data_IF_009835119884
#
_entry.id   IF_009835119884
#
_cell.length_a   1.000
_cell.length_b   1.000
_cell.length_c   1.000
_cell.angle_alpha   90.00
_cell.angle_beta   90.00
_cell.angle_gamma   90.00
#
_symmetry.space_group_name_H-M   'P 1'
#
loop_
_entity.id
_entity.type
_entity.pdbx_description
1 polymer ?
#
# COMPACT_ATOMS: atom_id res chain seq x y z
N UNK A 1 -12.42 -92.28 -0.89
CA UNK A 1 -13.26 -91.54 -0.32
C UNK A 1 -11.98 -91.61 1.22
N UNK A 2 -11.19 -90.30 0.89
CA UNK A 2 -10.56 -89.88 1.87
C UNK A 2 -10.09 -88.39 1.44
N UNK A 3 -10.51 -86.94 0.89
CA UNK A 3 -10.42 -85.73 0.32
C UNK A 3 -11.39 -84.87 1.04
N UNK A 4 -11.94 -85.16 1.72
CA UNK A 4 -12.96 -84.24 1.94
C UNK A 4 -12.89 -83.13 3.71
N UNK A 5 -11.60 -83.87 4.39
CA UNK A 5 -11.63 -82.84 5.69
C UNK A 5 -10.82 -82.07 6.11
N UNK A 6 -9.91 -81.85 4.79
CA UNK A 6 -8.71 -81.02 5.07
C UNK A 6 -9.19 -79.37 4.76
N UNK A 7 -10.37 -79.06 3.94
CA UNK A 7 -10.91 -77.64 3.66
C UNK A 7 -11.85 -76.89 4.28
N UNK A 8 -12.68 -77.54 5.57
CA UNK A 8 -12.73 -76.95 6.23
C UNK A 8 -11.81 -76.27 7.86
N UNK A 9 -11.13 -77.04 8.18
CA UNK A 9 -9.78 -76.54 9.18
C UNK A 9 -9.16 -74.89 8.68
N UNK A 10 -9.41 -74.59 7.17
CA UNK A 10 -8.38 -73.13 6.79
C UNK A 10 -9.49 -72.30 6.98
N UNK A 11 -10.40 -71.86 7.15
CA UNK A 11 -11.62 -71.10 6.91
C UNK A 11 -11.92 -70.30 8.36
N UNK A 12 -11.14 -70.50 9.71
CA UNK A 12 -11.63 -70.53 11.16
C UNK A 12 -10.40 -69.28 11.38
N UNK A 13 -9.61 -69.26 10.95
CA UNK A 13 -7.77 -68.53 11.61
C UNK A 13 -7.92 -67.25 10.73
N UNK A 14 -8.69 -66.78 10.17
CA UNK A 14 -8.91 -65.25 9.44
C UNK A 14 -9.52 -64.62 10.12
N UNK A 15 -10.54 -64.67 11.28
CA UNK A 15 -11.06 -63.49 11.79
C UNK A 15 -10.66 -62.90 13.55
N UNK A 16 -9.41 -62.80 13.51
CA UNK A 16 -8.83 -62.39 14.84
C UNK A 16 -8.13 -61.35 14.06
N UNK A 17 -8.33 -60.32 13.63
CA UNK A 17 -7.61 -59.43 13.60
C UNK A 17 -7.66 -58.43 14.79
N UNK A 18 -7.54 -58.66 16.33
CA UNK A 18 -7.46 -57.66 17.18
C UNK A 18 -7.58 -56.00 16.53
N UNK A 19 -8.55 -55.80 16.70
CA UNK A 19 -8.85 -53.73 16.57
C UNK A 19 -8.04 -53.79 17.47
N UNK A 20 -6.36 -53.40 17.48
CA UNK A 20 -6.00 -52.86 18.37
C UNK A 20 -6.00 -51.15 18.20
N UNK A 21 -7.37 -50.37 18.33
CA UNK A 21 -7.58 -49.11 18.02
C UNK A 21 -7.05 -48.94 19.29
N UNK A 22 -5.78 -48.53 19.31
CA UNK A 22 -4.83 -48.01 20.52
C UNK A 22 -6.01 -46.58 21.22
N UNK A 23 -6.30 -47.28 22.38
CA UNK A 23 -7.59 -46.44 23.15
C UNK A 23 -5.94 -45.76 23.79
N UNK A 24 -5.91 -44.25 23.32
CA UNK A 24 -4.58 -43.71 23.95
C UNK A 24 -4.94 -43.35 25.39
N UNK A 25 -4.27 -43.76 26.64
CA UNK A 25 -4.65 -43.28 27.54
C UNK A 25 -4.65 -42.09 28.43
N UNK A 26 -5.95 -41.48 29.06
CA UNK A 26 -5.98 -40.55 29.39
C UNK A 26 -4.41 -39.83 29.50
N UNK A 27 -3.81 -39.99 30.41
CA UNK A 27 -2.40 -39.57 30.63
C UNK A 27 -1.26 -39.04 29.55
N UNK A 28 -1.88 -40.59 27.80
CA UNK A 28 -1.01 -39.82 27.00
C UNK A 28 -1.63 -38.89 25.89
N UNK A 29 -3.10 -38.42 25.92
CA UNK A 29 -3.99 -37.43 25.61
C UNK A 29 -3.88 -35.85 26.46
N UNK A 30 -3.25 -36.04 27.68
CA UNK A 30 -2.55 -34.97 28.52
C UNK A 30 -1.04 -34.02 28.27
N UNK A 31 -0.77 -35.62 28.02
CA UNK A 31 0.54 -35.01 27.55
C UNK A 31 0.70 -34.63 25.91
N UNK A 32 0.16 -34.89 24.99
CA UNK A 32 -0.10 -34.61 23.80
C UNK A 32 -0.52 -33.12 23.76
N UNK A 33 -1.54 -32.62 24.98
CA UNK A 33 -2.40 -31.67 24.62
C UNK A 33 -1.14 -30.52 25.86
N UNK A 34 -0.46 -31.15 26.62
CA UNK A 34 0.66 -30.57 27.22
C UNK A 34 1.70 -29.69 26.36
N UNK A 35 2.55 -30.81 25.79
CA UNK A 35 3.15 -30.54 24.22
C UNK A 35 3.04 -30.03 23.50
N UNK A 36 1.48 -29.69 22.68
CA UNK A 36 0.56 -28.82 22.37
C UNK A 36 0.84 -27.32 22.69
N UNK A 37 -0.04 -27.52 24.21
CA UNK A 37 0.30 -25.85 24.64
C UNK A 37 1.79 -25.08 24.97
N UNK A 38 2.49 -26.68 25.14
CA UNK A 38 3.95 -25.68 25.04
C UNK A 38 4.70 -25.36 23.86
N UNK A 39 3.74 -26.15 23.17
CA UNK A 39 5.09 -25.48 21.86
C UNK A 39 5.27 -24.34 21.29
N UNK A 40 6.63 -24.23 21.34
CA UNK A 40 7.28 -22.54 21.58
C UNK A 40 6.85 -22.08 19.76
N UNK A 41 7.06 -22.89 18.82
CA UNK A 41 6.21 -21.72 18.24
C UNK A 41 4.98 -21.07 17.69
N UNK A 42 3.99 -22.13 18.34
CA UNK A 42 2.51 -21.58 19.06
C UNK A 42 2.95 -20.80 19.90
N UNK A 43 3.20 -20.35 20.58
CA UNK A 43 3.22 -19.06 21.71
C UNK A 43 4.27 -18.10 20.99
N UNK A 44 5.23 -18.21 20.29
CA UNK A 44 5.47 -17.13 19.61
C UNK A 44 5.00 -16.97 17.95
N UNK A 45 3.90 -17.37 17.41
CA UNK A 45 2.51 -17.03 16.65
C UNK A 45 1.94 -15.93 17.27
N UNK A 46 1.02 -16.33 18.54
CA UNK A 46 0.70 -15.73 19.69
C UNK A 46 1.15 -14.49 19.67
N UNK A 47 2.23 -14.54 20.56
CA UNK A 47 3.02 -13.18 20.71
C UNK A 47 3.05 -12.15 19.63
N UNK A 48 3.40 -12.66 18.26
CA UNK A 48 3.35 -11.99 16.96
C UNK A 48 2.24 -11.25 16.68
N UNK A 49 1.11 -12.23 16.94
CA UNK A 49 -0.49 -11.66 16.47
C UNK A 49 -0.45 -10.64 17.66
N UNK A 50 -0.06 -10.56 18.71
CA UNK A 50 -0.31 -9.84 19.87
C UNK A 50 0.41 -8.36 19.53
N UNK A 51 1.39 -8.68 18.85
CA UNK A 51 2.38 -7.81 18.40
C UNK A 51 1.61 -6.84 17.54
N UNK A 52 1.02 -7.47 16.11
CA UNK A 52 0.69 -6.70 15.29
C UNK A 52 -0.63 -6.13 15.41
N UNK A 53 -1.42 -6.77 16.49
CA UNK A 53 -2.80 -6.06 17.00
C UNK A 53 -2.60 -4.75 17.38
N UNK A 54 -1.32 -4.79 18.47
CA UNK A 54 -1.04 -3.36 19.16
C UNK A 54 -0.80 -2.62 18.02
N UNK A 55 0.29 -2.83 17.03
CA UNK A 55 0.63 -2.03 15.82
C UNK A 55 -0.47 -1.39 15.45
N UNK A 56 -1.38 -2.46 14.98
CA UNK A 56 -2.59 -2.12 14.14
C UNK A 56 -3.11 -1.03 15.04
N UNK A 57 -3.21 -1.05 16.32
CA UNK A 57 -4.29 -0.38 17.48
C UNK A 57 -3.21 0.98 17.23
N UNK A 58 -2.40 1.27 17.02
CA UNK A 58 -1.27 2.90 17.24
C UNK A 58 -1.18 2.97 15.93
N UNK A 59 -1.59 2.35 14.94
CA UNK A 59 -1.78 2.66 13.65
C UNK A 59 -3.17 3.85 13.35
N UNK A 60 -3.87 3.16 14.14
CA UNK A 60 -5.26 3.27 13.85
C UNK A 60 -5.41 4.99 15.18
N UNK A 61 -5.13 5.12 16.14
CA UNK A 61 -4.66 6.28 16.76
C UNK A 61 -3.71 7.21 15.91
N UNK A 62 -3.24 7.26 15.48
CA UNK A 62 -2.51 7.87 14.64
C UNK A 62 -3.09 8.23 13.23
N UNK A 63 -3.84 7.88 12.29
CA UNK A 63 -5.16 8.09 11.83
C UNK A 63 -5.73 9.04 12.13
N UNK A 64 -6.23 8.82 13.50
CA UNK A 64 -7.24 9.59 14.27
C UNK A 64 -6.68 11.04 14.97
N UNK A 65 -5.41 10.89 15.07
CA UNK A 65 -4.50 12.20 15.19
C UNK A 65 -4.65 12.99 14.38
N UNK A 66 -4.22 12.67 12.54
CA UNK A 66 -4.14 13.40 12.09
C UNK A 66 -5.63 13.60 11.17
N UNK A 67 -6.53 13.04 11.06
CA UNK A 67 -7.96 13.59 11.14
C UNK A 67 -8.29 15.10 11.67
N UNK A 68 -7.74 14.93 13.14
CA UNK A 68 -8.17 15.54 13.96
C UNK A 68 -7.32 16.89 13.95
N UNK A 69 -6.10 16.53 13.29
CA UNK A 69 -4.74 17.44 12.92
C UNK A 69 -5.54 18.21 11.38
N UNK A 70 -5.96 17.26 10.46
CA UNK A 70 -6.61 18.08 9.20
C UNK A 70 -8.16 18.77 9.06
N UNK A 71 -8.67 18.36 10.27
CA UNK A 71 -9.96 19.12 11.06
C UNK A 71 -9.30 20.53 11.53
N UNK A 72 -8.38 20.54 12.29
CA UNK A 72 -8.20 22.05 12.35
C UNK A 72 -7.21 22.85 11.68
N UNK A 73 -6.95 22.10 10.83
CA UNK A 73 -5.92 22.82 9.38
C UNK A 73 -7.07 23.53 8.26
N UNK A 74 -7.83 22.80 8.60
CA UNK A 74 -9.54 23.73 7.64
C UNK A 74 -10.21 24.13 8.30
N UNK A 75 -10.26 24.30 9.90
CA UNK A 75 -11.07 25.44 10.51
C UNK A 75 -10.14 26.77 10.73
N UNK A 76 -9.08 26.59 10.74
CA UNK A 76 -8.07 27.77 10.42
C UNK A 76 -8.38 28.36 9.78
N UNK A 77 -7.84 27.59 8.54
CA UNK A 77 -7.96 27.95 6.90
C UNK A 77 -9.29 28.62 6.57
N UNK A 78 -10.62 28.53 7.46
CA UNK A 78 -12.19 28.72 7.26
C UNK A 78 -11.73 29.70 7.89
N UNK A 79 -11.81 30.03 9.02
CA UNK A 79 -11.38 31.44 9.94
C UNK A 79 -10.05 32.69 9.09
N UNK A 80 -9.52 32.39 8.03
CA UNK A 80 -8.57 33.42 7.84
C UNK A 80 -9.19 33.50 6.42
N UNK A 81 -9.93 32.84 5.76
CA UNK A 81 -10.68 33.58 4.78
C UNK A 81 -12.11 34.24 5.01
N UNK A 82 -12.65 33.85 6.13
CA UNK A 82 -13.91 34.78 6.30
C UNK A 82 -12.81 36.15 7.25
N UNK A 83 -12.25 36.05 7.68
CA UNK A 83 -11.42 37.19 8.61
C UNK A 83 -10.65 38.19 7.21
N UNK A 84 -10.26 37.67 5.83
CA UNK A 84 -10.09 38.07 4.61
C UNK A 84 -11.24 38.53 4.09
N UNK A 85 -12.26 38.04 3.98
CA UNK A 85 -13.97 38.60 3.07
C UNK A 85 -14.02 39.56 4.22
N UNK A 86 -13.85 39.40 5.21
CA UNK A 86 -14.48 40.87 6.05
C UNK A 86 -13.38 42.36 6.05
N UNK A 87 -11.92 42.02 5.86
CA UNK A 87 -11.07 43.03 4.98
C UNK A 87 -11.47 43.81 4.00
N UNK A 88 -11.54 42.55 3.04
CA UNK A 88 -11.89 42.91 2.00
C UNK A 88 -13.34 44.03 1.65
N UNK A 89 -14.76 43.47 2.47
CA UNK A 89 -15.80 43.95 2.71
C UNK A 89 -15.24 45.46 3.00
N UNK A 90 -14.71 45.76 4.36
CA UNK A 90 -14.13 46.74 4.83
C UNK A 90 -13.06 47.80 4.12
N UNK A 91 -12.23 47.34 2.76
CA UNK A 91 -12.11 48.40 1.87
C UNK A 91 -12.72 48.86 1.21
N UNK A 92 -13.73 47.77 0.30
CA UNK A 92 -14.93 48.20 -0.47
C UNK A 92 -15.50 49.38 -0.13
N UNK A 93 -15.86 49.48 1.60
CA UNK A 93 -16.56 50.06 1.87
C UNK A 93 -15.94 51.60 2.38
N UNK A 94 -14.81 51.64 2.49
CA UNK A 94 -14.00 53.03 2.96
C UNK A 94 -13.69 53.67 1.49
N UNK A 95 -13.47 52.94 0.11
CA UNK A 95 -13.08 53.30 -0.96
C UNK A 95 -14.62 53.96 -1.71
N UNK A 96 -15.73 53.26 -1.16
CA UNK A 96 -16.98 53.96 -1.61
C UNK A 96 -17.45 55.42 -1.00
N UNK A 97 -16.64 55.82 -0.14
CA UNK A 97 -16.53 57.71 0.19
C UNK A 97 -16.21 58.39 -0.75
N UNK A 98 -17.23 59.36 -1.59
CA UNK A 98 -16.63 60.43 -2.41
C UNK A 98 -16.02 61.72 -1.76
N UNK A 99 -14.60 61.42 -1.81
CA UNK A 99 -13.93 62.61 -1.66
C UNK A 99 -14.00 62.80 -2.99
N UNK A 100 -14.12 64.74 -3.17
CA UNK A 100 -14.03 65.50 -4.11
C UNK A 100 -12.70 65.55 -4.07
N UNK A 101 -12.79 65.99 -5.56
CA UNK A 101 -11.02 65.59 -6.56
C UNK A 101 -10.17 67.05 -6.34
N UNK A 102 -9.10 66.96 -6.24
CA UNK A 102 -7.81 67.57 -6.61
C UNK A 102 -6.96 67.01 -6.03
N UNK A 103 -5.84 67.40 -7.42
CA UNK A 103 -4.97 67.20 -8.09
C UNK A 103 -4.30 65.23 -7.91
N UNK A 104 -4.01 65.33 -9.38
CA UNK A 104 -3.34 64.51 -10.44
C UNK A 104 -2.04 64.25 -9.63
N UNK A 105 -1.28 63.17 -9.63
CA UNK A 105 -0.37 62.92 -10.80
C UNK A 105 -0.43 61.13 -11.73
N UNK A 106 -0.93 61.28 -12.85
CA UNK A 106 -1.12 59.85 -13.35
C UNK A 106 0.04 58.89 -13.41
N UNK A 107 -0.03 57.91 -13.05
CA UNK A 107 1.05 57.06 -13.26
C UNK A 107 0.37 55.83 -14.30
N UNK A 108 0.93 55.59 -15.01
CA UNK A 108 0.25 54.63 -16.44
C UNK A 108 -0.13 53.39 -15.65
N UNK A 109 -1.43 52.79 -15.42
CA UNK A 109 -2.25 51.76 -15.57
C UNK A 109 -2.21 50.59 -16.12
N UNK A 110 -1.28 50.08 -16.45
CA UNK A 110 -0.96 48.61 -17.25
C UNK A 110 -0.43 47.71 -17.24
N UNK A 111 -0.84 47.09 -16.03
CA UNK A 111 -0.67 45.56 -15.75
C UNK A 111 -2.04 45.19 -14.74
N UNK A 112 -3.06 44.53 -15.49
CA UNK A 112 -4.11 43.85 -14.19
C UNK A 112 -3.06 42.51 -13.76
N UNK A 113 -2.65 43.24 -12.80
CA UNK A 113 -1.80 41.80 -11.42
C UNK A 113 -3.32 41.24 -11.11
N UNK A 114 -3.71 40.03 -11.94
CA UNK A 114 -4.27 38.84 -11.73
C UNK A 114 -4.22 38.27 -10.43
N UNK A 115 -4.31 38.82 -9.08
CA UNK A 115 -4.09 38.45 -8.32
C UNK A 115 -5.64 37.22 -7.80
N UNK A 116 -5.06 36.33 -8.76
CA UNK A 116 -6.73 35.43 -8.83
C UNK A 116 -6.59 34.77 -7.39
N UNK A 117 -7.84 34.88 -6.99
CA UNK A 117 -8.23 33.73 -5.83
C UNK A 117 -8.12 32.63 -5.96
N UNK A 118 -6.36 32.46 -5.97
CA UNK A 118 -6.36 30.91 -5.68
C UNK A 118 -6.79 30.59 -4.25
N UNK A 119 -7.98 29.93 -4.29
CA UNK A 119 -9.01 29.69 -3.57
C UNK A 119 -8.65 28.17 -4.08
N UNK A 120 -7.68 27.02 -3.88
CA UNK A 120 -7.91 25.88 -4.10
C UNK A 120 -8.57 25.09 -4.78
N UNK A 121 -8.61 25.91 -6.60
CA UNK A 121 -9.31 24.72 -7.35
C UNK A 121 -7.90 23.85 -7.56
N UNK A 122 -8.52 22.40 -7.29
CA UNK A 122 -7.67 21.29 -7.57
C UNK A 122 -6.88 21.85 -9.11
N UNK A 123 -6.00 21.69 -9.15
CA UNK A 123 -5.51 21.35 -10.83
C UNK A 123 -6.14 20.27 -11.39
N UNK A 124 -6.48 20.44 -12.70
CA UNK A 124 -6.89 19.73 -13.64
C UNK A 124 -6.32 18.15 -13.10
N UNK A 125 -4.60 18.11 -13.69
CA UNK A 125 -3.73 17.03 -13.47
C UNK A 125 -4.33 16.54 -11.50
N UNK A 126 -4.64 17.37 -11.10
CA UNK A 126 -4.49 16.69 -9.01
C UNK A 126 -6.16 16.40 -9.33
N UNK A 127 -6.94 17.03 -9.94
CA UNK A 127 -8.33 15.93 -10.30
C UNK A 127 -8.18 14.95 -10.94
N UNK A 128 -7.92 14.86 -11.76
CA UNK A 128 -7.26 13.46 -12.79
C UNK A 128 -6.28 13.01 -11.76
N UNK A 129 -5.61 13.00 -11.07
CA UNK A 129 -4.73 11.86 -10.42
C UNK A 129 -6.02 11.73 -9.09
N UNK A 130 -6.59 12.04 -8.17
CA UNK A 130 -7.11 12.04 -7.07
C UNK A 130 -8.63 10.97 -7.82
N UNK A 131 -8.96 11.56 -8.69
CA UNK A 131 -10.27 10.17 -9.16
C UNK A 131 -9.40 9.16 -9.88
N UNK A 132 -8.26 8.93 -10.19
CA UNK A 132 -7.52 7.78 -10.22
C UNK A 132 -7.32 6.82 -8.73
N UNK A 133 -6.98 7.71 -8.02
CA UNK A 133 -6.84 7.28 -6.68
C UNK A 133 -7.78 6.68 -6.21
N UNK A 134 -8.86 7.81 -6.13
CA UNK A 134 -10.32 7.10 -5.69
C UNK A 134 -10.98 5.57 -6.17
N UNK A 135 -10.80 5.29 -7.18
CA UNK A 135 -10.98 4.36 -7.76
C UNK A 135 -10.27 3.03 -6.92
N UNK A 136 -8.81 3.04 -6.80
CA UNK A 136 -7.91 2.56 -6.09
C UNK A 136 -7.95 2.16 -4.76
N UNK A 137 -8.86 3.28 -3.89
CA UNK A 137 -9.71 2.97 -2.83
C UNK A 137 -10.43 2.35 -2.47
N UNK A 138 -11.57 2.20 -3.60
CA UNK A 138 -12.89 1.18 -4.36
C UNK A 138 -12.46 0.33 -4.44
N UNK A 139 -11.20 -0.49 -4.55
CA UNK A 139 -10.95 -1.58 -5.04
C UNK A 139 -11.03 -1.74 -6.58
N UNK A 140 -11.28 -1.27 -7.38
CA UNK A 140 -11.87 -1.13 -8.74
C UNK A 140 -10.38 -0.94 -9.46
N UNK A 141 -9.32 -1.88 -9.10
CA UNK A 141 -8.03 -2.15 -9.49
C UNK A 141 -7.78 -1.54 -10.93
N UNK A 142 -8.28 -2.50 -12.00
CA UNK A 142 -8.33 -2.37 -13.73
C UNK A 142 -8.66 -0.85 -14.29
N UNK A 143 -9.67 -0.32 -13.65
CA UNK A 143 -10.49 1.05 -14.13
C UNK A 143 -9.04 1.81 -13.04
N UNK A 144 -8.41 1.54 -11.76
CA UNK A 144 -7.44 2.89 -11.32
C UNK A 144 -6.45 2.33 -12.54
N UNK A 145 -6.19 1.67 -12.89
CA UNK A 145 -5.00 1.31 -13.80
C UNK A 145 -4.72 1.93 -15.02
N UNK A 146 -6.35 1.40 -15.22
CA UNK A 146 -6.63 2.77 -16.64
C UNK A 146 -6.19 3.82 -16.29
N UNK A 147 -6.71 4.37 -15.61
CA UNK A 147 -7.05 6.26 -15.39
C UNK A 147 -5.61 6.64 -14.39
N UNK A 148 -4.96 6.03 -14.09
CA UNK A 148 -3.34 6.13 -13.73
C UNK A 148 -2.63 6.33 -15.43
N UNK A 149 -3.36 5.39 -15.83
CA UNK A 149 -2.49 5.46 -17.23
C UNK A 149 -2.93 5.93 -17.98
N UNK A 150 -3.96 6.84 -18.26
CA UNK A 150 -4.44 8.20 -18.94
C UNK A 150 -3.71 9.60 -18.70
N UNK A 151 -3.82 9.66 -16.61
CA UNK A 151 -3.23 10.96 -16.05
C UNK A 151 -1.49 10.72 -16.65
N UNK A 152 -1.28 9.47 -16.92
CA UNK A 152 0.89 9.78 -17.39
C UNK A 152 0.66 10.49 -18.82
N UNK A 153 -0.29 9.70 -19.38
CA UNK A 153 -0.37 10.22 -21.02
C UNK A 153 -0.30 11.52 -21.50
N UNK A 154 -1.84 12.23 -20.17
CA UNK A 154 -1.95 13.61 -20.33
C UNK A 154 -1.12 14.77 -19.33
N UNK A 155 -0.29 13.91 -18.46
CA UNK A 155 0.67 15.25 -17.73
C UNK A 155 1.81 14.29 -16.99
N UNK A 156 2.72 14.06 -18.54
CA UNK A 156 3.43 13.23 -17.98
C UNK A 156 4.80 13.55 -17.57
N UNK A 157 4.64 14.89 -17.15
CA UNK A 157 5.89 15.44 -16.43
C UNK A 157 5.87 16.32 -14.98
N UNK A 158 4.79 16.15 -14.40
CA UNK A 158 4.13 16.59 -13.40
C UNK A 158 5.05 16.19 -12.15
N UNK A 159 4.87 16.82 -10.82
CA UNK A 159 5.63 15.93 -9.32
C UNK A 159 4.30 14.86 -9.16
N UNK A 160 3.11 14.93 -9.92
CA UNK A 160 2.18 13.56 -9.35
C UNK A 160 2.89 12.35 -10.41
N UNK A 161 3.73 12.56 -11.47
CA UNK A 161 3.04 11.24 -12.53
C UNK A 161 4.46 10.35 -11.72
N UNK A 162 5.28 10.34 -11.23
CA UNK A 162 5.92 9.20 -10.54
C UNK A 162 4.97 8.55 -9.60
N UNK A 163 4.06 9.01 -8.78
CA UNK A 163 3.52 8.97 -7.88
C UNK A 163 2.41 7.56 -8.96
N UNK A 164 1.81 8.51 -9.95
CA UNK A 164 1.07 7.64 -10.95
C UNK A 164 1.72 6.44 -11.42
N UNK A 165 2.82 6.17 -11.91
CA UNK A 165 3.26 5.25 -12.10
C UNK A 165 3.32 4.53 -11.10
N UNK A 166 4.22 4.62 -9.50
CA UNK A 166 3.53 3.49 -8.45
C UNK A 166 2.25 2.87 -8.36
N UNK A 167 1.08 4.21 -8.43
CA UNK A 167 0.11 3.57 -8.12
C UNK A 167 -0.52 2.43 -8.80
N UNK A 168 -0.08 2.87 -10.36
CA UNK A 168 -0.71 1.84 -11.05
C UNK A 168 0.61 0.70 -11.26
N UNK A 169 1.79 0.73 -10.98
CA UNK A 169 2.06 -0.50 -10.92
C UNK A 169 1.60 -1.52 -9.18
N UNK A 170 1.24 -0.62 -8.74
CA UNK A 170 0.49 -1.51 -7.67
C UNK A 170 -1.13 -1.92 -7.60
N UNK A 171 -2.04 -1.32 -9.12
CA UNK A 171 -2.89 -1.83 -9.61
C UNK A 171 -3.04 -3.27 -9.99
N UNK A 172 -1.69 -2.97 -11.34
CA UNK A 172 -1.45 -4.16 -11.75
C UNK A 172 -1.28 -5.36 -10.63
N UNK A 173 -0.12 -5.27 -9.89
CA UNK A 173 0.39 -6.51 -9.20
C UNK A 173 -0.92 -6.67 -7.85
N UNK A 174 -1.62 -6.21 -7.75
CA UNK A 174 -3.06 -6.51 -7.27
C UNK A 174 -3.50 -7.47 -7.91
N UNK A 175 -3.95 -7.06 -9.27
CA UNK A 175 -4.43 -7.78 -10.43
C UNK A 175 -3.63 -9.02 -10.75
N UNK A 176 -2.56 -9.24 -10.33
CA UNK A 176 -1.61 -10.74 -10.80
C UNK A 176 -0.70 -10.36 -12.32
N UNK A 177 -0.96 -8.92 -12.98
CA UNK A 177 -0.88 -8.90 -13.99
C UNK A 177 0.71 -8.21 -13.98
N UNK A 178 1.54 -9.06 -13.30
CA UNK A 178 3.08 -9.09 -12.85
C UNK A 178 4.13 -8.34 -14.10
N UNK A 179 3.86 -8.89 -15.48
CA UNK A 179 4.35 -8.11 -16.73
C UNK A 179 4.16 -6.70 -16.33
N UNK A 180 3.15 -6.30 -16.64
CA UNK A 180 2.55 -5.12 -16.98
C UNK A 180 3.09 -3.91 -15.29
N UNK A 181 3.01 -4.79 -14.32
CA UNK A 181 3.65 -4.18 -12.72
C UNK A 181 5.30 -3.67 -13.37
N UNK A 182 5.82 -5.01 -13.46
CA UNK A 182 7.08 -4.79 -13.63
C UNK A 182 7.62 -3.88 -14.68
N UNK A 183 6.89 -2.99 -15.72
CA UNK A 183 6.69 -2.22 -16.82
C UNK A 183 6.38 -0.99 -16.04
N UNK A 184 5.72 -0.73 -15.29
CA UNK A 184 5.25 0.17 -14.24
C UNK A 184 6.26 0.78 -13.63
N UNK A 185 6.82 0.23 -12.92
CA UNK A 185 7.54 0.12 -11.85
C UNK A 185 9.29 0.28 -12.33
N UNK A 186 9.56 -0.44 -13.50
CA UNK A 186 11.01 0.01 -14.32
C UNK A 186 10.95 1.32 -15.25
N UNK A 187 9.61 1.85 -15.59
CA UNK A 187 9.28 3.16 -16.27
C UNK A 187 9.77 4.10 -14.96
N UNK A 188 9.24 4.22 -14.18
CA UNK A 188 8.93 4.77 -12.48
C UNK A 188 10.69 5.15 -12.11
N UNK A 189 11.22 3.80 -11.96
CA UNK A 189 13.06 4.16 -12.13
C UNK A 189 13.70 5.01 -13.04
N UNK A 190 13.26 4.44 -13.64
CA UNK A 190 14.52 5.07 -15.37
C UNK A 190 13.63 6.12 -15.38
N UNK A 191 12.43 7.07 -15.75
CA UNK A 191 11.96 8.44 -15.86
C UNK A 191 12.47 9.54 -14.74
N UNK A 192 12.21 8.53 -13.85
CA UNK A 192 12.07 9.41 -12.42
C UNK A 192 12.87 8.99 -11.12
N UNK A 193 14.48 9.22 -11.46
CA UNK A 193 15.31 8.52 -10.50
C UNK A 193 15.71 9.06 -9.18
N UNK A 194 15.31 10.49 -9.08
CA UNK A 194 15.07 11.53 -7.45
C UNK A 194 13.93 11.20 -7.06
N UNK A 195 12.90 10.28 -7.56
CA UNK A 195 11.81 10.19 -7.02
C UNK A 195 11.74 9.46 -5.54
N UNK A 196 10.91 9.86 -5.00
CA UNK A 196 10.85 9.34 -3.29
C UNK A 196 10.00 7.75 -3.59
N UNK A 197 9.41 7.46 -4.71
CA UNK A 197 9.15 6.50 -4.91
C UNK A 197 9.61 5.26 -5.49
N UNK A 198 10.97 5.92 -5.76
CA UNK A 198 11.92 4.82 -5.90
C UNK A 198 12.23 3.67 -5.85
N UNK A 199 12.80 3.89 -4.43
CA UNK A 199 12.72 3.16 -3.21
C UNK A 199 11.93 2.03 -3.24
N UNK A 200 10.37 2.07 -3.48
CA UNK A 200 9.58 0.96 -2.95
C UNK A 200 9.43 0.57 -4.52
N UNK A 201 9.68 1.41 -5.13
CA UNK A 201 9.00 0.77 -7.18
C UNK A 201 10.31 -0.06 -7.30
N UNK A 202 11.59 -0.40 -6.66
CA UNK A 202 12.49 -1.27 -7.21
C UNK A 202 12.31 -2.79 -6.18
N UNK A 203 11.91 -2.56 -4.42
CA UNK A 203 11.04 -3.62 -4.26
C UNK A 203 10.01 -4.31 -4.80
N UNK A 204 8.70 -3.33 -5.33
CA UNK A 204 7.89 -3.89 -5.91
C UNK A 204 7.91 -4.56 -7.57
N UNK A 205 8.98 -3.96 -8.15
CA UNK A 205 9.49 -4.64 -9.01
C UNK A 205 9.92 -5.78 -9.15
N UNK A 206 10.64 -5.79 -8.15
CA UNK A 206 11.35 -7.22 -7.79
C UNK A 206 9.86 -8.17 -7.41
N UNK A 207 9.10 -7.79 -6.32
CA UNK A 207 7.82 -8.71 -6.25
C UNK A 207 7.60 -9.20 -8.07
N UNK A 208 6.87 -8.27 -8.63
CA UNK A 208 6.84 -8.45 -10.38
C UNK A 208 7.38 -9.60 -10.79
N UNK A 209 8.62 -9.34 -10.48
CA UNK A 209 9.81 -10.54 -11.24
C UNK A 209 9.47 -11.64 -10.38
N UNK A 210 9.28 -12.03 -9.33
CA UNK A 210 9.25 -13.54 -8.71
C UNK A 210 7.52 -13.55 -9.15
N UNK A 211 6.21 -12.92 -9.00
CA UNK A 211 5.21 -13.38 -9.97
C UNK A 211 5.62 -13.95 -11.63
N UNK A 212 6.64 -13.53 -12.39
CA UNK A 212 7.01 -13.48 -13.26
C UNK A 212 7.67 -14.87 -13.14
N UNK A 213 8.03 -15.55 -12.16
CA UNK A 213 9.21 -16.89 -12.02
C UNK A 213 10.44 -16.51 -12.36
N UNK A 214 11.07 -15.08 -12.49
CA UNK A 214 11.92 -14.86 -12.99
C UNK A 214 13.16 -14.02 -12.36
N UNK A 215 13.65 -15.63 -11.46
CA UNK A 215 13.64 -15.31 -9.60
C UNK A 215 15.42 -14.80 -9.76
N UNK A 216 16.26 -14.79 -11.07
CA UNK A 216 17.34 -14.41 -10.84
C UNK A 216 17.43 -13.13 -10.91
N UNK A 217 16.40 -12.48 -11.75
CA UNK A 217 16.52 -10.49 -12.12
C UNK A 217 16.00 -9.81 -10.48
N UNK A 218 14.90 -10.78 -9.86
CA UNK A 218 14.30 -10.35 -9.17
C UNK A 218 15.23 -10.44 -8.06
N UNK A 219 16.51 -11.46 -7.65
CA UNK A 219 17.06 -11.00 -6.58
C UNK A 219 18.41 -9.89 -6.93
N UNK A 220 18.79 -9.89 -8.75
CA UNK A 220 19.51 -8.83 -8.66
C UNK A 220 19.04 -7.47 -8.39
N UNK A 221 17.75 -6.94 -9.15
CA UNK A 221 16.74 -5.82 -8.12
C UNK A 221 16.32 -5.61 -6.94
N UNK A 222 16.28 -6.87 -5.74
CA UNK A 222 16.96 -6.50 -4.80
C UNK A 222 18.59 -6.08 -4.44
N UNK A 223 19.14 -6.65 -4.92
CA UNK A 223 20.47 -6.27 -4.13
C UNK A 223 20.89 -4.89 -4.75
N UNK A 224 20.36 -4.67 -5.82
CA UNK A 224 20.44 -3.10 -6.29
C UNK A 224 19.34 -2.09 -5.31
N UNK A 225 18.51 -2.46 -4.90
CA UNK A 225 17.81 -1.69 -3.98
C UNK A 225 18.41 -1.79 -2.93
N UNK A 226 19.06 -2.68 -2.10
CA UNK A 226 19.63 -2.51 -0.89
C UNK A 226 20.87 -1.46 -0.88
N UNK A 227 21.69 -1.68 -1.99
CA UNK A 227 23.03 -1.17 -2.50
C UNK A 227 23.06 0.47 -2.49
N UNK A 228 22.14 1.08 -3.13
CA UNK A 228 21.47 2.07 -3.37
C UNK A 228 20.67 3.13 -2.28
N UNK A 229 19.97 2.02 -1.42
CA UNK A 229 18.98 2.69 -0.03
C UNK A 229 19.68 1.96 1.17
N UNK A 230 20.65 1.58 1.70
CA UNK A 230 21.04 0.92 2.48
C UNK A 230 20.67 0.91 4.14
N UNK A 231 19.77 1.83 3.87
CA UNK A 231 19.13 2.32 5.49
C UNK A 231 17.74 2.39 5.26
N UNK A 232 17.34 2.37 3.96
CA UNK A 232 15.43 2.49 3.54
C UNK A 232 14.80 1.17 4.06
N UNK A 233 13.50 1.03 4.44
CA UNK A 233 12.82 0.25 4.77
C UNK A 233 12.09 -0.76 3.59
N UNK A 234 12.15 -0.47 2.47
CA UNK A 234 12.46 -0.70 1.29
C UNK A 234 13.65 -2.05 1.54
N UNK A 235 14.53 -1.61 1.71
CA UNK A 235 16.08 -2.57 1.77
C UNK A 235 16.12 -3.61 2.94
N UNK A 236 15.43 -3.43 3.65
CA UNK A 236 15.23 -4.05 4.84
C UNK A 236 14.13 -5.47 4.19
N UNK A 237 13.39 -4.98 3.99
CA UNK A 237 11.78 -6.00 3.07
C UNK A 237 12.65 -6.46 2.10
N UNK A 238 13.61 -5.97 0.84
CA UNK A 238 14.25 -6.55 0.11
C UNK A 238 15.38 -7.83 0.57
N UNK A 239 16.06 -7.72 1.79
CA UNK A 239 16.77 -7.91 2.30
C UNK A 239 16.02 -9.35 3.29
N UNK A 240 14.59 -9.57 3.26
CA UNK A 240 13.95 -10.60 4.35
C UNK A 240 13.45 -11.62 3.22
N UNK A 241 13.50 -10.63 1.78
CA UNK A 241 12.85 -11.51 0.50
C UNK A 241 14.63 -12.07 0.15
N UNK A 242 15.31 -11.91 -0.15
CA UNK A 242 16.93 -12.96 -0.52
C UNK A 242 17.29 -14.03 0.75
N UNK A 243 16.77 -13.58 1.62
CA UNK A 243 16.72 -15.03 2.68
C UNK A 243 15.87 -15.76 2.32
N UNK A 244 14.68 -15.96 2.22
CA UNK A 244 13.64 -16.55 1.80
C UNK A 244 13.85 -17.25 0.65
N UNK A 245 14.53 -16.58 -0.60
CA UNK A 245 15.40 -17.55 -1.49
C UNK A 245 16.04 -18.66 -1.64
N UNK A 246 17.10 -18.06 -0.03
CA UNK A 246 18.18 -19.23 0.16
C UNK A 246 17.65 -19.95 1.29
N UNK A 247 16.43 -20.22 1.60
CA UNK A 247 15.68 -21.38 2.66
C UNK A 247 14.72 -22.01 1.92
N UNK A 248 14.26 -21.90 0.28
CA UNK A 248 13.89 -22.53 0.09
C UNK A 248 12.25 -22.40 -0.52
N UNK A 249 11.83 -21.70 0.58
CA UNK A 249 10.57 -21.05 1.21
C UNK A 249 9.85 -19.83 0.18
#
# INVERSE_FOLDING_TARGET
MKQSHYFQALLIASMAVPSLVMAQTLDQRVERLERMANNPVLLQHAQRMNDQQREIQSLYDEIDRLKNQLRALENTLSKQYREMDERLHQLKQQTAKPTTPDAMPRVDASTPVAVASSAARLTPEREAYDAAFALMREGRYADSAAAFKAFIGQYPKTSLTSNAYYWMGEAYLIQQQFASAQDAFAALVKLFPDSDKVEDALLRGGDSLVGLNRMDEAKAMYQDLIKRYPQGRAAQSAQSRLERFKTGQ
#
